data_IF_792923462823
#
_entry.id   IF_792923462823
#
_cell.length_a   1.000
_cell.length_b   1.000
_cell.length_c   1.000
_cell.angle_alpha   90.00
_cell.angle_beta   90.00
_cell.angle_gamma   90.00
#
_symmetry.space_group_name_H-M   'P 1'
#
loop_
_entity.id
_entity.type
_entity.pdbx_description
1 polymer ?
#
# COMPACT_ATOMS: atom_id res chain seq x y z
N UNK A 1 37.14 21.88 -18.08
CA UNK A 1 36.45 21.90 -16.62
C UNK A 1 35.47 20.42 -16.41
N UNK A 2 35.57 19.38 -15.98
CA UNK A 2 34.57 18.64 -15.60
C UNK A 2 33.59 19.38 -14.82
N UNK A 3 32.03 19.28 -15.14
CA UNK A 3 30.74 20.05 -14.27
C UNK A 3 31.24 19.23 -12.97
N UNK A 4 30.43 20.01 -12.23
CA UNK A 4 30.40 19.48 -10.80
C UNK A 4 29.36 18.17 -10.69
N UNK A 5 30.11 17.10 -10.10
CA UNK A 5 29.24 16.03 -9.71
C UNK A 5 28.33 16.54 -9.19
N UNK A 6 26.88 16.03 -9.49
CA UNK A 6 25.84 16.33 -8.97
C UNK A 6 25.71 15.39 -7.54
N UNK A 7 25.06 16.86 -6.29
CA UNK A 7 25.05 15.34 -5.07
C UNK A 7 24.82 14.06 -4.80
N UNK A 8 25.31 13.30 -4.90
CA UNK A 8 24.05 11.94 -4.54
C UNK A 8 23.73 12.00 -3.30
N UNK A 9 22.12 12.08 -3.49
CA UNK A 9 20.54 12.16 -2.87
C UNK A 9 21.07 10.60 -2.13
N UNK A 10 21.44 10.35 -0.95
CA UNK A 10 21.62 9.26 0.08
C UNK A 10 19.90 8.78 -0.28
N UNK A 11 19.89 7.54 -1.42
CA UNK A 11 19.14 6.82 -1.50
C UNK A 11 18.45 6.45 -0.08
N UNK A 12 17.44 6.99 0.46
CA UNK A 12 16.59 6.60 1.88
C UNK A 12 16.03 5.26 1.78
N UNK A 13 17.02 4.49 1.88
CA UNK A 13 16.74 3.14 2.08
C UNK A 13 16.28 3.09 3.50
N UNK A 14 15.28 3.95 3.80
CA UNK A 14 14.78 4.02 5.14
C UNK A 14 13.90 2.78 5.77
N UNK A 15 14.47 1.42 5.54
CA UNK A 15 13.57 0.50 6.20
C UNK A 15 13.19 0.52 7.62
N UNK A 16 13.92 1.16 8.26
CA UNK A 16 13.93 1.62 9.57
C UNK A 16 12.31 2.87 10.23
N UNK A 17 12.32 3.16 9.00
CA UNK A 17 10.96 4.46 8.88
C UNK A 17 9.78 3.33 8.74
N UNK A 18 9.41 2.36 8.55
CA UNK A 18 8.49 1.67 7.74
C UNK A 18 8.00 0.99 9.02
N UNK A 19 8.65 1.16 9.92
CA UNK A 19 7.88 0.39 11.38
C UNK A 19 7.03 1.98 11.90
N UNK A 20 7.69 2.84 11.85
CA UNK A 20 7.33 4.24 12.52
C UNK A 20 5.87 4.29 11.54
N UNK A 21 5.67 3.82 10.46
CA UNK A 21 4.71 4.55 9.53
C UNK A 21 3.65 3.34 9.70
N UNK A 22 4.28 2.02 10.48
CA UNK A 22 2.88 0.85 10.49
C UNK A 22 2.53 0.95 11.53
N UNK A 23 3.05 1.68 12.52
CA UNK A 23 2.77 1.67 14.34
C UNK A 23 1.79 3.15 14.41
N UNK A 24 1.51 3.91 13.03
CA UNK A 24 1.11 5.00 12.92
C UNK A 24 -0.01 4.53 11.99
N UNK A 25 0.42 3.53 11.35
CA UNK A 25 -1.21 2.84 10.25
C UNK A 25 -2.11 2.65 11.43
N UNK A 26 -1.27 1.55 12.47
CA UNK A 26 -2.20 0.93 13.47
C UNK A 26 -2.93 1.44 14.05
N UNK A 27 -2.45 2.51 14.33
CA UNK A 27 -2.76 3.48 15.10
C UNK A 27 -4.13 4.19 14.80
N UNK A 28 -3.74 5.08 13.62
CA UNK A 28 -5.02 5.61 12.73
C UNK A 28 -6.09 4.18 11.97
N UNK A 29 -6.00 3.53 12.03
CA UNK A 29 -6.88 2.24 11.72
C UNK A 29 -7.62 2.05 12.96
N UNK A 30 -7.21 1.97 13.85
CA UNK A 30 -8.03 1.77 15.24
C UNK A 30 -8.39 3.19 16.05
N UNK A 31 -7.68 4.54 15.48
CA UNK A 31 -9.20 5.41 15.92
C UNK A 31 -9.98 5.60 14.65
N UNK A 32 -9.88 5.67 13.08
CA UNK A 32 -10.97 5.28 12.53
C UNK A 32 -12.31 4.66 12.99
N UNK A 33 -11.84 3.16 13.55
CA UNK A 33 -12.53 2.28 13.84
C UNK A 33 -13.17 2.80 15.43
N UNK A 34 -12.44 3.46 16.21
CA UNK A 34 -13.22 4.27 17.43
C UNK A 34 -14.33 5.19 17.34
N UNK A 35 -13.81 5.94 15.71
CA UNK A 35 -14.34 7.08 16.13
C UNK A 35 -15.48 6.65 14.33
N UNK A 36 -15.94 5.37 14.68
CA UNK A 36 -16.96 5.30 13.33
C UNK A 36 -18.19 5.69 13.31
N UNK A 37 -18.56 6.24 14.75
CA UNK A 37 -19.89 7.12 14.51
C UNK A 37 -20.00 8.16 14.31
N UNK A 38 -18.76 8.91 13.83
CA UNK A 38 -18.81 9.95 13.02
C UNK A 38 -18.53 10.37 11.58
N UNK A 39 -18.37 8.79 10.53
CA UNK A 39 -18.96 8.65 9.02
C UNK A 39 -19.50 7.45 8.87
N UNK A 40 -20.26 7.16 9.75
CA UNK A 40 -20.72 5.67 9.86
C UNK A 40 -21.98 6.05 8.43
N UNK A 41 -22.54 7.50 9.24
CA UNK A 41 -23.86 8.04 8.06
C UNK A 41 -23.39 8.96 7.12
N UNK A 42 -22.23 9.08 6.60
CA UNK A 42 -21.73 9.53 5.62
C UNK A 42 -22.20 9.38 4.40
N UNK A 43 -22.53 9.98 3.27
CA UNK A 43 -23.22 10.06 2.08
C UNK A 43 -22.74 9.00 1.23
N UNK A 44 -23.03 7.66 0.85
CA UNK A 44 -22.30 7.22 0.21
C UNK A 44 -23.34 6.67 -0.91
N UNK A 45 -22.68 6.97 -2.18
CA UNK A 45 -23.14 5.85 -3.52
C UNK A 45 -23.20 4.62 -3.43
N UNK A 46 -24.08 3.99 -4.25
CA UNK A 46 -23.81 1.87 -4.29
C UNK A 46 -22.67 2.21 -5.02
N UNK A 47 -22.08 0.55 -4.86
CA UNK A 47 -21.09 0.20 -5.97
C UNK A 47 -21.63 -0.11 -7.53
N UNK A 48 -21.02 0.55 -7.97
CA UNK A 48 -21.50 0.19 -9.66
C UNK A 48 -20.16 -0.49 -10.24
N UNK A 49 -20.75 -1.78 -10.49
CA UNK A 49 -19.88 -2.49 -11.15
C UNK A 49 -20.07 -2.59 -12.46
N UNK A 50 -19.16 -2.16 -13.64
CA UNK A 50 -19.12 -2.21 -14.50
C UNK A 50 -19.77 -4.01 -15.68
N UNK A 51 -19.24 -4.68 -14.85
CA UNK A 51 -20.10 -6.09 -14.97
C UNK A 51 -21.64 -6.47 -15.58
N UNK A 52 -22.37 -5.26 -15.00
CA UNK A 52 -24.07 -5.51 -14.98
C UNK A 52 -24.04 -4.43 -15.53
N UNK A 53 -23.58 -3.93 -16.29
CA UNK A 53 -24.33 -2.91 -17.49
C UNK A 53 -23.71 -3.05 -18.76
N UNK A 54 -22.25 -3.71 -19.24
CA UNK A 54 -21.83 -4.17 -20.36
C UNK A 54 -21.55 -5.21 -20.62
N UNK A 55 -21.33 -6.17 -19.20
CA UNK A 55 -21.49 -7.52 -19.43
C UNK A 55 -19.97 -7.69 -19.02
N UNK A 56 -19.22 -8.74 -18.87
CA UNK A 56 -17.93 -8.96 -18.31
C UNK A 56 -17.01 -8.86 -19.50
N UNK A 57 -17.34 -9.12 -20.19
CA UNK A 57 -16.25 -9.09 -21.88
C UNK A 57 -16.35 -7.26 -22.07
N UNK A 58 -17.25 -7.01 -21.77
CA UNK A 58 -17.46 -5.02 -22.02
C UNK A 58 -16.25 -4.38 -20.83
N UNK A 59 -16.58 -4.98 -19.52
CA UNK A 59 -15.92 -4.49 -18.34
C UNK A 59 -14.77 -4.76 -18.55
N UNK A 60 -14.21 -5.58 -18.66
CA UNK A 60 -12.79 -6.09 -19.24
C UNK A 60 -12.28 -5.20 -20.73
N UNK A 61 -12.69 -5.03 -21.63
CA UNK A 61 -12.34 -4.47 -22.76
C UNK A 61 -11.98 -3.03 -22.37
N UNK A 62 -12.60 -2.51 -21.53
CA UNK A 62 -12.83 -0.86 -20.98
C UNK A 62 -11.92 -0.54 -19.68
N UNK A 63 -11.59 -2.18 -18.80
CA UNK A 63 -10.47 -1.80 -17.93
C UNK A 63 -9.23 -2.14 -18.79
N UNK A 64 -9.25 -2.82 -20.10
CA UNK A 64 -8.05 -3.05 -20.36
C UNK A 64 -7.21 -1.61 -21.25
N UNK A 65 -8.33 -1.22 -22.04
CA UNK A 65 -8.50 0.64 -23.02
C UNK A 65 -8.03 1.41 -21.83
N UNK A 66 -8.36 1.72 -20.99
CA UNK A 66 -8.38 2.59 -19.57
C UNK A 66 -6.42 2.47 -19.27
N UNK A 67 -6.58 1.36 -18.52
CA UNK A 67 -4.89 1.00 -18.57
C UNK A 67 -3.75 1.17 -19.62
N UNK A 68 -4.25 0.74 -21.21
CA UNK A 68 -3.37 1.09 -21.90
C UNK A 68 -2.93 2.73 -22.84
N UNK A 69 -4.41 3.18 -21.86
CA UNK A 69 -4.27 4.70 -22.49
C UNK A 69 -3.57 5.03 -21.08
N UNK A 70 -3.86 4.83 -19.73
CA UNK A 70 -2.69 5.14 -18.77
C UNK A 70 -1.20 4.99 -19.02
N UNK A 71 -0.77 3.95 -19.76
CA UNK A 71 0.43 3.91 -20.24
C UNK A 71 1.13 4.49 -21.30
N UNK A 72 -0.08 5.03 -22.24
CA UNK A 72 0.26 6.02 -23.51
C UNK A 72 0.60 7.29 -22.78
N UNK A 73 0.04 7.65 -22.00
CA UNK A 73 -0.30 8.78 -21.40
C UNK A 73 1.27 8.87 -20.59
N UNK A 74 1.36 8.19 -19.65
CA UNK A 74 2.31 8.21 -19.15
C UNK A 74 3.92 8.03 -19.94
N UNK A 75 3.94 7.48 -20.93
CA UNK A 75 5.28 7.14 -21.90
C UNK A 75 5.05 8.45 -22.60
N UNK A 76 4.20 9.30 -22.76
CA UNK A 76 4.30 10.42 -23.72
C UNK A 76 4.60 11.43 -22.83
N UNK A 77 4.36 11.82 -21.67
CA UNK A 77 5.11 12.51 -20.24
C UNK A 77 6.36 12.40 -20.33
N UNK A 78 6.44 11.23 -19.79
CA UNK A 78 7.61 11.02 -19.47
C UNK A 78 8.64 11.46 -20.82
N UNK A 79 9.11 11.09 -21.95
CA UNK A 79 9.29 11.25 -23.28
C UNK A 79 9.48 13.22 -23.32
N UNK A 80 8.89 13.56 -22.78
CA UNK A 80 8.77 15.06 -22.63
C UNK A 80 9.54 15.75 -21.50
N UNK A 81 9.21 15.09 -20.40
CA UNK A 81 9.67 15.50 -19.03
C UNK A 81 11.31 14.83 -19.22
N UNK A 82 11.97 14.26 -19.60
CA UNK A 82 12.95 13.68 -19.19
C UNK A 82 13.49 13.02 -18.18
N UNK A 83 12.66 12.21 -17.61
CA UNK A 83 13.27 11.70 -16.26
C UNK A 83 14.96 11.32 -16.11
N UNK A 84 15.48 11.82 -14.66
CA UNK A 84 16.73 11.24 -14.89
C UNK A 84 16.57 9.34 -15.09
N UNK A 85 17.95 8.69 -15.20
CA UNK A 85 17.66 7.75 -15.63
C UNK A 85 17.40 6.77 -14.41
N UNK A 86 16.69 5.30 -14.79
CA UNK A 86 16.71 4.69 -13.61
C UNK A 86 17.83 3.85 -13.45
N UNK A 87 18.46 4.08 -12.16
CA UNK A 87 19.86 3.21 -11.84
C UNK A 87 19.68 1.87 -12.20
N UNK A 88 20.82 1.06 -12.44
CA UNK A 88 20.64 -0.06 -13.40
C UNK A 88 20.20 -1.43 -11.87
N UNK A 89 19.46 -1.74 -12.32
CA UNK A 89 18.88 -3.23 -11.71
C UNK A 89 20.04 -4.05 -10.91
N UNK A 90 19.69 -4.48 -10.19
CA UNK A 90 21.06 -5.18 -9.56
C UNK A 90 20.82 -6.71 -10.24
N UNK A 91 21.84 -6.78 -11.10
CA UNK A 91 21.17 -8.60 -11.86
C UNK A 91 22.40 -9.30 -11.35
N UNK A 92 22.13 -10.73 -10.83
CA UNK A 92 22.66 -11.67 -10.47
C UNK A 92 23.19 -12.12 -12.00
N UNK A 93 24.82 -12.69 -11.80
CA UNK A 93 25.26 -13.44 -12.82
C UNK A 93 24.28 -15.01 -13.44
N UNK A 94 23.90 -15.57 -12.66
CA UNK A 94 23.26 -16.86 -13.02
C UNK A 94 22.18 -16.62 -12.47
N UNK A 95 20.64 -17.24 -13.63
CA UNK A 95 19.34 -17.84 -13.31
C UNK A 95 18.87 -17.63 -11.88
N UNK A 96 19.02 -19.33 -11.33
CA UNK A 96 19.35 -19.67 -10.31
C UNK A 96 19.39 -18.30 -8.86
N UNK A 97 20.21 -17.92 -8.79
CA UNK A 97 21.02 -16.74 -8.40
C UNK A 97 20.02 -15.71 -8.01
N UNK A 98 19.52 -15.15 -9.68
CA UNK A 98 18.46 -14.17 -9.61
C UNK A 98 17.44 -14.66 -9.15
N UNK A 99 16.62 -15.81 -9.10
CA UNK A 99 15.56 -15.96 -8.55
C UNK A 99 15.39 -15.66 -7.23
N UNK A 100 16.66 -15.89 -6.48
CA UNK A 100 16.61 -15.75 -5.10
C UNK A 100 17.08 -14.72 -4.49
N UNK A 101 18.15 -13.41 -5.45
CA UNK A 101 18.68 -12.25 -4.97
C UNK A 101 18.72 -11.31 -5.86
N UNK A 102 18.38 -11.86 -7.03
CA UNK A 102 18.32 -10.28 -8.24
C UNK A 102 16.73 -9.92 -8.24
N UNK A 103 16.63 -8.65 -8.96
CA UNK A 103 15.52 -8.27 -8.98
C UNK A 103 14.67 -8.78 -10.26
N UNK A 104 13.49 -8.78 -10.13
CA UNK A 104 12.72 -9.73 -11.09
C UNK A 104 12.25 -8.38 -11.51
N UNK A 105 11.85 -8.95 -13.17
CA UNK A 105 11.04 -7.90 -14.25
C UNK A 105 9.72 -7.64 -13.55
N UNK A 106 9.06 -6.46 -13.61
CA UNK A 106 7.71 -6.39 -13.61
C UNK A 106 6.69 -6.90 -14.05
N UNK A 107 7.11 -7.55 -15.12
CA UNK A 107 5.96 -8.72 -15.77
C UNK A 107 6.12 -9.79 -14.78
N UNK A 108 7.07 -10.33 -14.30
CA UNK A 108 6.82 -11.32 -13.66
C UNK A 108 6.40 -10.86 -12.00
N UNK A 109 6.61 -9.48 -11.34
CA UNK A 109 6.08 -9.23 -10.15
C UNK A 109 4.57 -9.52 -10.26
N UNK A 110 3.90 -8.22 -11.44
CA UNK A 110 3.11 -8.60 -12.00
C UNK A 110 2.37 -10.09 -11.73
N UNK A 111 2.37 -10.68 -12.94
CA UNK A 111 2.20 -12.10 -12.74
C UNK A 111 2.04 -13.05 -10.93
N UNK A 112 2.99 -13.20 -10.70
CA UNK A 112 3.06 -13.46 -9.14
C UNK A 112 2.07 -12.97 -8.05
N UNK A 113 2.19 -11.39 -8.42
CA UNK A 113 1.40 -10.80 -7.50
C UNK A 113 -0.72 -11.06 -8.08
N UNK A 114 -0.62 -11.44 -9.48
CA UNK A 114 -1.87 -11.84 -9.86
C UNK A 114 -2.59 -13.38 -9.28
N UNK A 115 -1.19 -14.18 -9.15
CA UNK A 115 -1.56 -15.60 -8.81
C UNK A 115 -1.99 -15.61 -7.34
N UNK A 116 -1.11 -15.06 -6.55
CA UNK A 116 -1.43 -14.94 -5.16
C UNK A 116 -2.40 -14.18 -4.95
N UNK A 117 -3.56 -13.32 -5.77
CA UNK A 117 -4.29 -12.23 -5.12
C UNK A 117 -5.18 -13.73 -5.71
N UNK A 118 -5.36 -14.52 -6.76
CA UNK A 118 -5.96 -15.16 -6.84
C UNK A 118 -6.62 -16.25 -5.53
N UNK A 119 -5.43 -16.78 -5.52
CA UNK A 119 -4.47 -17.83 -4.44
C UNK A 119 -5.37 -17.51 -3.47
N UNK A 120 -5.46 -16.20 -2.79
CA UNK A 120 -6.04 -15.70 -1.59
C UNK A 120 -7.73 -15.79 -1.93
N UNK A 121 -8.26 -15.10 -2.95
CA UNK A 121 -9.52 -15.40 -3.24
C UNK A 121 -10.39 -16.73 -3.47
N UNK A 122 -9.72 -17.58 -3.42
CA UNK A 122 -9.75 -18.95 -3.31
C UNK A 122 -10.10 -19.66 -2.14
N UNK A 123 -9.29 -19.16 -0.90
CA UNK A 123 -8.70 -19.83 -0.08
C UNK A 123 -9.93 -19.23 0.91
N UNK A 124 -9.75 -17.53 0.70
CA UNK A 124 -10.64 -16.92 1.60
C UNK A 124 -12.17 -16.31 1.71
N UNK A 125 -12.15 -16.80 0.56
CA UNK A 125 -13.40 -16.10 -0.04
C UNK A 125 -14.00 -15.05 0.02
N UNK A 126 -12.68 -14.23 -0.17
CA UNK A 126 -12.94 -12.72 -0.22
C UNK A 126 -11.84 -11.92 -1.26
N UNK A 127 -11.84 -10.33 -1.60
CA UNK A 127 -10.65 -9.60 -1.84
C UNK A 127 -9.64 -9.59 -1.23
N UNK A 128 -8.40 -9.60 -1.49
CA UNK A 128 -6.72 -9.62 -0.32
C UNK A 128 -7.07 -7.88 0.10
N UNK A 129 -7.52 -8.66 1.66
CA UNK A 129 -7.69 -7.18 2.59
C UNK A 129 -6.21 -7.31 3.47
N UNK A 130 -6.49 -6.34 3.87
CA UNK A 130 -4.88 -5.61 4.73
C UNK A 130 -5.24 -5.42 5.74
N UNK A 131 -5.68 -3.94 5.74
CA UNK A 131 -6.38 -2.56 6.37
C UNK A 131 -7.33 -3.22 7.65
N UNK A 132 -8.11 -5.44 7.48
CA UNK A 132 -8.69 -5.43 8.93
C UNK A 132 -8.17 -6.11 9.63
N UNK A 133 -6.97 -6.38 9.24
CA UNK A 133 -6.32 -7.03 10.55
C UNK A 133 -5.43 -6.01 11.19
N UNK A 134 -5.00 -4.54 10.85
CA UNK A 134 -4.61 -3.65 11.24
C UNK A 134 -5.42 -2.88 12.42
N UNK A 135 -6.83 -2.70 12.23
CA UNK A 135 -7.58 -2.41 13.50
C UNK A 135 -8.07 -3.25 14.60
N UNK A 136 -7.91 -4.92 14.20
CA UNK A 136 -8.12 -6.16 14.84
C UNK A 136 -6.87 -5.61 15.88
N UNK A 137 -5.79 -6.01 15.64
CA UNK A 137 -4.21 -5.77 16.77
C UNK A 137 -4.40 -4.71 17.55
N UNK A 138 -4.77 -3.46 16.90
CA UNK A 138 -4.79 -2.18 17.31
C UNK A 138 -5.65 -2.26 18.52
N UNK A 139 -6.90 -2.90 17.96
CA UNK A 139 -8.24 -2.72 18.88
C UNK A 139 -7.61 -3.76 20.28
N UNK A 140 -7.35 -4.88 20.17
CA UNK A 140 -6.91 -5.79 20.93
C UNK A 140 -5.81 -5.45 21.83
N UNK A 141 -4.93 -4.01 21.23
CA UNK A 141 -4.05 -3.53 22.00
C UNK A 141 -4.45 -2.94 23.16
N UNK A 142 -5.39 -1.72 22.84
CA UNK A 142 -6.49 -0.89 23.56
C UNK A 142 -6.96 -1.81 24.33
N UNK A 143 -7.25 -2.77 24.45
CA UNK A 143 -8.49 -4.16 25.50
C UNK A 143 -7.30 -4.27 26.26
N UNK A 144 -6.27 -4.82 25.84
CA UNK A 144 -5.29 -4.94 26.68
C UNK A 144 -4.42 -4.20 27.87
N UNK A 145 -4.74 -2.78 27.36
CA UNK A 145 -4.51 -1.78 28.09
C UNK A 145 -5.40 -1.22 29.03
N UNK A 146 -6.75 -2.36 29.31
CA UNK A 146 -7.73 -1.58 30.06
C UNK A 146 -9.13 -1.60 29.18
N UNK A 147 -8.78 -0.96 27.76
CA UNK A 147 -9.91 -0.08 27.22
C UNK A 147 -10.94 -1.43 26.89
N UNK A 148 -12.19 -0.87 26.22
CA UNK A 148 -13.24 -1.51 25.71
C UNK A 148 -13.71 -1.43 24.27
N UNK A 149 -12.72 -1.96 23.33
CA UNK A 149 -13.19 -2.41 22.27
C UNK A 149 -14.45 -2.89 21.44
N UNK A 150 -14.98 -3.47 22.89
CA UNK A 150 -15.99 -4.58 22.30
C UNK A 150 -17.45 -3.47 22.18
N UNK A 151 -17.51 -2.35 22.69
CA UNK A 151 -18.11 -1.67 23.20
C UNK A 151 -18.22 -0.33 21.61
N UNK A 152 -17.65 -0.76 21.11
CA UNK A 152 -17.37 0.16 19.32
C UNK A 152 -18.47 0.04 18.45
N UNK A 153 -18.91 0.93 17.52
CA UNK A 153 -19.98 0.25 17.07
C UNK A 153 -19.54 -0.37 15.78
N UNK A 154 -18.29 0.04 15.43
CA UNK A 154 -17.52 -0.74 14.80
C UNK A 154 -17.36 -2.31 14.78
N UNK A 155 -16.81 -3.11 16.10
CA UNK A 155 -16.78 -4.17 16.63
C UNK A 155 -18.40 -4.77 16.92
N UNK A 156 -19.37 -4.00 16.73
CA UNK A 156 -20.83 -4.71 16.81
C UNK A 156 -20.96 -4.99 15.54
N UNK A 157 -20.75 -4.64 14.61
CA UNK A 157 -21.15 -5.27 13.15
C UNK A 157 -20.91 -6.17 12.92
N UNK A 158 -22.18 -7.17 12.34
CA UNK A 158 -21.86 -8.43 11.79
C UNK A 158 -20.80 -8.94 11.36
N UNK A 159 -19.89 -10.12 11.53
CA UNK A 159 -17.93 -10.30 10.56
C UNK A 159 -17.48 -9.56 11.64
N UNK A 160 -16.95 -8.16 12.05
CA UNK A 160 -16.53 -7.30 12.67
C UNK A 160 -16.36 -8.50 14.41
N UNK A 161 -17.62 -8.15 15.05
CA UNK A 161 -17.65 -9.13 16.08
C UNK A 161 -17.30 -9.98 16.31
N UNK A 162 -17.11 -11.59 15.37
CA UNK A 162 -16.70 -12.26 15.49
C UNK A 162 -15.35 -12.45 15.55
N UNK A 163 -14.71 -11.16 14.68
CA UNK A 163 -13.26 -11.16 14.31
C UNK A 163 -12.47 -10.14 15.58
N UNK A 164 -13.44 -9.89 16.50
CA UNK A 164 -12.66 -9.08 17.73
C UNK A 164 -12.78 -10.77 18.67
N UNK A 165 -13.94 -11.73 18.91
CA UNK A 165 -14.33 -12.27 19.89
C UNK A 165 -13.05 -13.63 19.90
N UNK A 166 -12.40 -13.48 18.51
CA UNK A 166 -11.58 -14.49 18.03
C UNK A 166 -10.00 -14.47 18.19
N UNK A 167 -9.38 -15.26 18.26
CA UNK A 167 -7.76 -14.93 18.57
C UNK A 167 -7.57 -14.49 16.84
N UNK A 168 -6.38 -13.62 17.39
CA UNK A 168 -5.78 -12.77 16.18
C UNK A 168 -5.64 -13.85 15.09
N UNK A 169 -4.92 -15.26 15.70
CA UNK A 169 -3.97 -15.64 14.62
C UNK A 169 -5.25 -16.53 13.70
N UNK A 170 -6.64 -16.56 13.95
CA UNK A 170 -7.82 -17.13 13.36
C UNK A 170 -8.10 -16.07 12.75
N UNK A 171 -7.81 -15.11 12.57
CA UNK A 171 -8.22 -13.97 11.27
C UNK A 171 -7.34 -14.02 10.01
N UNK A 172 -8.26 -14.49 9.28
CA UNK A 172 -7.61 -14.72 7.76
C UNK A 172 -6.58 -13.38 7.20
N UNK A 173 -7.10 -12.59 7.63
CA UNK A 173 -6.39 -11.32 7.06
C UNK A 173 -5.35 -10.90 7.98
N UNK A 174 -5.28 -11.38 9.17
CA UNK A 174 -4.04 -11.18 10.50
C UNK A 174 -3.48 -12.13 9.94
N UNK A 175 -3.49 -13.65 9.55
CA UNK A 175 -2.46 -14.42 9.16
C UNK A 175 -1.95 -14.18 7.58
N UNK A 176 -2.70 -13.48 6.69
CA UNK A 176 -2.05 -12.87 5.24
C UNK A 176 -0.97 -11.98 5.77
N UNK A 177 -1.06 -10.81 6.71
CA UNK A 177 -0.55 -9.62 6.60
C UNK A 177 0.82 -10.23 7.48
N UNK A 178 0.95 -11.17 8.59
CA UNK A 178 2.06 -11.99 9.08
C UNK A 178 2.65 -12.77 7.73
N UNK A 179 1.74 -13.47 7.29
CA UNK A 179 2.88 -13.98 6.13
C UNK A 179 3.24 -13.68 5.19
N UNK A 180 3.31 -11.97 5.12
CA UNK A 180 3.63 -11.08 4.19
C UNK A 180 4.76 -10.28 5.07
N UNK A 181 4.50 -10.45 6.48
CA UNK A 181 5.55 -9.45 6.82
C UNK A 181 7.09 -10.30 7.30
N UNK A 182 6.79 -12.06 7.13
CA UNK A 182 7.64 -13.09 7.57
C UNK A 182 8.14 -13.19 5.83
N UNK A 183 7.72 -13.38 5.17
CA UNK A 183 7.82 -13.44 3.19
C UNK A 183 8.85 -12.14 3.10
N UNK A 184 8.04 -11.30 2.92
CA UNK A 184 9.22 -9.53 3.36
C UNK A 184 10.66 -9.65 3.86
N UNK A 185 10.57 -10.21 5.37
CA UNK A 185 11.52 -10.59 5.94
C UNK A 185 12.98 -11.40 5.60
N UNK A 186 12.08 -12.33 5.03
CA UNK A 186 13.02 -13.67 4.31
C UNK A 186 13.82 -13.42 2.76
N UNK A 187 13.15 -12.43 2.18
CA UNK A 187 13.53 -11.89 1.03
C UNK A 187 14.35 -10.97 1.21
N UNK A 188 14.38 -9.95 2.06
CA UNK A 188 15.33 -8.66 2.21
C UNK A 188 15.99 -9.02 2.71
N UNK A 189 16.44 -10.33 3.73
CA UNK A 189 17.53 -11.39 4.23
C UNK A 189 18.25 -12.38 3.12
N UNK A 190 17.60 -13.25 2.52
CA UNK A 190 18.41 -13.52 0.85
C UNK A 190 18.77 -13.06 0.43
N UNK A 191 18.27 -11.88 -0.09
CA UNK A 191 18.31 -10.38 -1.10
C UNK A 191 19.69 -9.41 -0.58
N UNK A 192 20.27 -9.71 0.82
CA UNK A 192 20.84 -8.91 1.60
C UNK A 192 20.81 -7.70 1.14
N UNK A 193 19.47 -6.82 1.34
CA UNK A 193 19.09 -5.45 1.40
C UNK A 193 18.73 -5.48 2.80
N UNK A 194 18.53 -6.55 3.69
CA UNK A 194 18.37 -5.92 5.20
C UNK A 194 19.35 -4.66 5.89
N UNK A 195 18.91 -4.08 6.41
CA UNK A 195 19.65 -2.75 6.64
C UNK A 195 18.77 -2.11 7.45
N UNK A 196 18.83 -2.25 8.78
CA UNK A 196 18.55 -1.45 10.43
C UNK A 196 19.08 -0.40 10.80
N UNK A 197 18.43 1.04 10.32
CA UNK A 197 19.21 2.22 10.15
C UNK A 197 18.68 2.56 11.41
N UNK A 198 19.71 2.98 12.41
CA UNK A 198 19.52 3.44 13.68
C UNK A 198 18.65 4.87 13.49
N UNK A 199 19.53 5.77 12.51
CA UNK A 199 19.38 7.17 13.02
C UNK A 199 18.90 7.95 11.97
N UNK A 200 17.12 7.41 12.32
CA UNK A 200 16.06 8.43 11.82
C UNK A 200 15.67 9.90 12.36
N UNK A 201 16.27 10.89 11.56
CA UNK A 201 16.09 12.50 11.72
C UNK A 201 14.58 12.64 12.47
N UNK A 202 14.49 13.40 13.43
CA UNK A 202 13.29 13.52 13.87
C UNK A 202 12.23 13.71 13.18
N UNK A 203 12.60 14.81 12.16
CA UNK A 203 11.71 15.49 10.83
C UNK A 203 11.16 14.05 10.49
N UNK A 204 11.67 13.21 9.60
CA UNK A 204 11.42 12.43 8.97
C UNK A 204 10.52 11.39 9.93
N UNK A 205 10.91 10.97 11.19
CA UNK A 205 10.17 10.10 12.47
C UNK A 205 8.46 10.51 12.36
N UNK A 206 8.45 11.74 12.73
CA UNK A 206 7.35 12.59 12.65
C UNK A 206 6.66 12.25 11.28
N UNK A 207 7.10 12.88 10.28
CA UNK A 207 6.58 12.40 8.94
C UNK A 207 6.06 11.01 8.54
N UNK A 208 6.76 9.88 9.46
CA UNK A 208 6.36 8.76 8.96
C UNK A 208 5.13 8.31 9.87
N UNK A 209 5.16 8.19 10.93
CA UNK A 209 4.01 8.61 12.10
C UNK A 209 2.52 9.27 11.32
N UNK A 210 3.24 10.63 11.35
CA UNK A 210 1.83 11.63 10.80
C UNK A 210 1.40 10.74 9.57
N UNK A 211 2.04 10.07 8.33
CA UNK A 211 1.69 10.13 7.06
C UNK A 211 0.82 8.95 7.49
N UNK A 212 1.67 7.44 8.39
CA UNK A 212 0.64 6.04 8.73
C UNK A 212 -0.58 6.44 9.50
N UNK A 213 -0.69 7.69 10.25
CA UNK A 213 -1.77 7.93 10.61
C UNK A 213 -2.91 8.42 9.60
N UNK A 214 -2.76 9.47 8.83
CA UNK A 214 -3.36 9.45 8.05
C UNK A 214 -3.58 8.59 6.90
N UNK A 215 -3.09 7.53 6.32
CA UNK A 215 -2.85 6.11 5.68
C UNK A 215 -4.12 5.37 6.23
N UNK A 216 -4.22 5.22 7.87
CA UNK A 216 -4.83 4.46 8.40
C UNK A 216 -5.72 4.27 8.70
N UNK A 217 -6.39 5.36 9.25
CA UNK A 217 -7.76 6.68 8.94
C UNK A 217 -8.34 7.03 7.59
N UNK A 218 -7.56 7.36 6.43
CA UNK A 218 -8.51 7.04 4.96
C UNK A 218 -8.47 5.67 4.58
N UNK A 219 -7.82 4.53 4.83
CA UNK A 219 -8.02 3.21 4.38
C UNK A 219 -9.32 2.36 4.98
N UNK A 220 -9.37 3.31 5.90
CA UNK A 220 -11.12 2.63 6.79
C UNK A 220 -12.35 3.48 6.07
N UNK A 221 -12.13 5.13 5.66
CA UNK A 221 -12.42 5.83 5.21
C UNK A 221 -12.99 5.38 3.78
N UNK A 222 -11.80 4.80 2.99
CA UNK A 222 -12.25 4.61 1.43
C UNK A 222 -12.34 3.02 1.37
N UNK A 223 -12.98 2.03 2.10
CA UNK A 223 -13.13 0.53 2.59
C UNK A 223 -12.03 -0.15 1.72
N UNK A 224 -10.91 0.78 2.18
CA UNK A 224 -9.73 -0.15 1.44
C UNK A 224 -8.36 0.46 1.44
N UNK A 225 -7.03 -0.09 1.51
CA UNK A 225 -5.81 0.02 0.46
C UNK A 225 -6.07 -0.08 -0.64
N UNK A 226 -4.47 -0.33 -0.86
CA UNK A 226 -3.93 -0.49 -2.33
C UNK A 226 -4.31 -1.56 -3.14
N UNK A 227 -4.04 -3.01 -1.89
CA UNK A 227 -4.48 -4.42 -2.58
C UNK A 227 -5.88 -4.14 -2.48
N UNK A 228 -6.65 -4.26 -1.60
CA UNK A 228 -8.33 -4.74 -1.51
C UNK A 228 -8.83 -3.43 -2.47
N UNK A 229 -8.14 -1.92 -2.16
CA UNK A 229 -9.44 -1.18 -2.62
C UNK A 229 -9.67 -0.95 -4.53
N UNK A 230 -7.86 -0.61 -4.69
CA UNK A 230 -7.56 -0.35 -6.00
C UNK A 230 -7.05 -1.78 -6.74
N UNK A 231 -6.46 -2.79 -6.63
CA UNK A 231 -5.88 -3.51 -7.31
C UNK A 231 -7.30 -4.29 -7.40
N UNK A 232 -7.77 -5.32 -6.17
CA UNK A 232 -9.34 -6.12 -6.61
C UNK A 232 -10.22 -4.69 -7.05
N UNK A 233 -10.56 -4.07 -6.80
CA UNK A 233 -11.79 -3.11 -7.12
C UNK A 233 -11.31 -2.98 -8.69
N UNK A 234 -10.35 -2.56 -9.15
CA UNK A 234 -10.21 -2.68 -10.92
C UNK A 234 -10.50 -4.07 -11.82
N UNK A 235 -10.04 -4.95 -10.91
CA UNK A 235 -9.50 -6.06 -11.24
C UNK A 235 -11.30 -7.14 -10.98
N UNK A 236 -12.19 -6.66 -10.41
CA UNK A 236 -13.62 -6.37 -10.54
C UNK A 236 -14.20 -5.99 -10.97
N UNK A 237 -13.37 -4.72 -11.65
CA UNK A 237 -14.31 -3.93 -12.74
C UNK A 237 -15.36 -2.78 -11.93
N UNK A 238 -15.23 -2.56 -10.69
CA UNK A 238 -15.76 -1.57 -9.80
C UNK A 238 -15.21 -0.51 -10.26
N UNK A 239 -16.57 0.79 -9.93
CA UNK A 239 -15.96 2.15 -10.38
C UNK A 239 -15.16 2.65 -9.24
N UNK A 240 -15.24 2.46 -8.39
CA UNK A 240 -15.06 2.46 -7.01
C UNK A 240 -13.57 2.50 -6.89
N UNK A 241 -12.88 1.27 -7.69
CA UNK A 241 -11.21 1.60 -7.67
C UNK A 241 -10.69 2.26 -8.60
N UNK A 242 -11.17 2.77 -9.41
CA UNK A 242 -11.05 4.22 -10.62
C UNK A 242 -10.81 5.22 -9.47
N UNK A 243 -11.91 5.18 -8.76
CA UNK A 243 -11.98 6.61 -8.29
C UNK A 243 -11.15 6.33 -7.00
N UNK A 244 -11.12 5.91 -6.26
CA UNK A 244 -9.73 5.49 -5.61
C UNK A 244 -8.25 5.65 -5.96
N UNK A 245 -8.45 5.27 -7.00
CA UNK A 245 -6.95 5.48 -7.92
C UNK A 245 -6.47 7.11 -8.10
N UNK A 246 -7.79 7.72 -9.09
CA UNK A 246 -7.33 8.85 -9.05
C UNK A 246 -7.25 9.87 -7.74
N UNK A 247 -7.96 9.94 -6.58
CA UNK A 247 -8.32 10.63 -5.44
C UNK A 247 -6.55 10.07 -4.67
N UNK A 248 -5.82 8.37 -4.96
CA UNK A 248 -5.30 8.41 -4.34
C UNK A 248 -3.94 9.27 -4.94
N UNK A 249 -3.61 9.24 -6.59
CA UNK A 249 -2.71 10.21 -7.48
C UNK A 249 -2.63 11.72 -6.96
N UNK A 250 -3.91 12.23 -6.73
CA UNK A 250 -4.04 13.34 -6.47
C UNK A 250 -3.62 13.85 -4.43
N UNK A 251 -3.85 12.46 -3.93
CA UNK A 251 -3.14 12.60 -2.39
C UNK A 251 -1.80 12.59 -2.37
N UNK A 252 -1.18 11.60 -3.40
CA UNK A 252 0.03 11.30 -3.68
C UNK A 252 1.01 13.56 -3.84
N UNK A 253 0.57 13.32 -5.11
CA UNK A 253 0.98 14.77 -5.30
C UNK A 253 1.16 15.83 -4.49
N UNK A 254 -0.11 16.37 -3.66
CA UNK A 254 -0.38 17.22 -2.49
C UNK A 254 0.95 16.52 -1.23
N UNK A 255 1.50 14.66 -1.24
CA UNK A 255 2.55 14.41 -0.33
C UNK A 255 3.58 14.66 -0.81
N UNK A 256 3.89 14.82 -1.76
CA UNK A 256 5.42 15.13 -2.88
C UNK A 256 5.32 16.38 -2.45
N UNK A 257 4.49 17.35 -2.21
CA UNK A 257 4.69 18.65 -2.43
C UNK A 257 5.01 19.52 -1.14
N UNK A 258 4.69 18.33 -0.08
CA UNK A 258 4.74 18.61 1.25
C UNK A 258 6.22 17.88 2.46
N UNK A 259 6.40 16.73 1.24
CA UNK A 259 7.55 16.09 1.69
C UNK A 259 8.90 17.36 2.10
N UNK A 260 9.30 17.93 1.19
CA UNK A 260 10.29 19.75 2.03
C UNK A 260 10.14 20.08 3.32
N UNK A 261 9.10 20.40 4.00
CA UNK A 261 8.83 20.68 5.40
C UNK A 261 8.85 19.48 6.33
N UNK A 262 9.25 18.45 5.81
CA UNK A 262 10.07 16.96 6.84
C UNK A 262 11.21 17.18 6.30
N UNK A 263 12.14 17.85 5.48
CA UNK A 263 13.31 17.53 5.11
C UNK A 263 13.84 16.75 4.03
N UNK A 264 13.03 16.06 3.50
CA UNK A 264 12.78 15.01 3.20
C UNK A 264 12.98 15.58 1.55
N UNK A 265 14.06 15.54 0.78
CA UNK A 265 14.08 16.19 -0.52
C UNK A 265 13.23 15.53 -1.85
N UNK A 266 12.83 16.17 -2.90
CA UNK A 266 12.42 15.85 -4.03
C UNK A 266 13.85 15.55 -4.90
N UNK A 267 13.48 14.68 -5.86
CA UNK A 267 14.37 14.25 -7.11
C UNK A 267 14.31 15.39 -8.09
N UNK A 268 15.43 16.42 -8.18
CA UNK A 268 15.28 17.59 -9.39
C UNK A 268 15.84 16.51 -10.57
N UNK A 269 15.56 17.06 -12.17
CA UNK A 269 16.09 16.61 -12.99
C UNK A 269 17.29 16.50 -13.58
N UNK A 270 18.54 17.23 -12.55
CA UNK A 270 19.28 17.20 -12.59
C UNK A 270 20.23 15.60 -11.34
N UNK A 271 19.14 15.27 -10.65
CA UNK A 271 19.90 14.48 -9.99
C UNK A 271 20.47 12.83 -10.66
N UNK A 272 21.62 12.50 -10.72
CA UNK A 272 22.19 11.07 -10.96
C UNK A 272 21.84 10.18 -9.97
N UNK A 273 22.04 8.85 -10.33
CA UNK A 273 21.76 7.97 -9.83
C UNK A 273 22.84 7.32 -9.12
N UNK A 274 23.71 7.61 -8.11
CA UNK A 274 24.47 6.81 -7.54
C UNK A 274 23.94 5.15 -7.26
#
# INVERSE_FOLDING_TARGET
MPAPRAPCSPSARGQSSILLTLGGFIAGATLAAWQFDLWKDLPAWEPVVLSDHIGWFGSWAVTIAALLLVVVVTRRVQARRNPPPLGTVPSARTASVRAFRGSWPLAAGALVLAVLGAGVLLVSGGAWGVTSAFSLWGSELVGALGGHPENWTWWQQAGNKEMLAGPVLADKTSLTDIGIMIGAAVAAALGGTWALHRGIPWRTAVASVLGGVLMGVGARLAGGCNIGAYLAGIASGSLSGWLWGAVALAGTWVGLRLRPLFGLGNPKPGDGVC
#
